data_IF_230603156481
#
_entry.id   IF_230603156481
#
_cell.length_a   1.000
_cell.length_b   1.000
_cell.length_c   1.000
_cell.angle_alpha   90.00
_cell.angle_beta   90.00
_cell.angle_gamma   90.00
#
_symmetry.space_group_name_H-M   'P 1'
#
loop_
_entity.id
_entity.type
_entity.pdbx_description
1 polymer ?
#
# COMPACT_ATOMS: atom_id res chain seq x y z
N UNK A 1 -15.13 -9.23 14.94
CA UNK A 1 -13.95 -10.15 14.27
C UNK A 1 -12.40 -9.18 14.61
N UNK A 2 -11.75 -9.71 15.36
CA UNK A 2 -10.49 -9.16 15.87
C UNK A 2 -9.10 -8.96 15.07
N UNK A 3 -8.85 -7.82 14.77
CA UNK A 3 -8.12 -7.60 13.27
C UNK A 3 -6.22 -7.50 13.66
N UNK A 4 -5.20 -7.64 13.88
CA UNK A 4 -4.24 -7.69 14.18
C UNK A 4 -3.73 -6.51 14.08
N UNK A 5 -2.96 -5.66 14.41
CA UNK A 5 -2.18 -4.46 14.04
C UNK A 5 -1.94 -4.40 12.65
N UNK A 6 -1.07 -5.24 12.20
CA UNK A 6 -0.59 -5.66 11.00
C UNK A 6 -1.64 -5.53 9.69
N UNK A 7 -2.89 -6.29 10.66
CA UNK A 7 -3.42 -6.23 9.43
C UNK A 7 -4.36 -4.67 9.15
N UNK A 8 -5.07 -4.10 10.51
CA UNK A 8 -5.30 -3.19 10.46
C UNK A 8 -4.53 -1.98 9.48
N UNK A 9 -3.47 -2.16 9.67
CA UNK A 9 -1.89 -1.21 8.76
C UNK A 9 -2.07 -1.45 7.53
N UNK A 10 -2.09 -2.70 7.11
CA UNK A 10 -2.53 -3.57 5.71
C UNK A 10 -3.73 -3.25 4.86
N UNK A 11 -4.67 -2.70 5.86
CA UNK A 11 -6.17 -2.37 5.24
C UNK A 11 -5.95 -0.68 5.09
N UNK A 12 -5.20 0.03 6.08
CA UNK A 12 -5.23 1.54 5.65
C UNK A 12 -4.38 1.79 4.88
N UNK A 13 -3.67 0.57 4.51
CA UNK A 13 -2.30 1.27 3.06
C UNK A 13 -2.91 0.99 2.03
N UNK A 14 -4.17 -0.49 1.83
CA UNK A 14 -4.80 -0.42 0.95
C UNK A 14 -5.59 0.55 0.77
N UNK A 15 -6.67 1.24 1.36
CA UNK A 15 -7.51 2.46 1.66
C UNK A 15 -6.71 3.43 0.98
N UNK A 16 -5.30 3.90 1.40
CA UNK A 16 -4.71 5.32 0.45
C UNK A 16 -4.32 4.47 -0.52
N UNK A 17 -4.13 3.70 -0.79
CA UNK A 17 -3.94 3.40 -2.46
C UNK A 17 -4.71 3.34 -3.37
N UNK A 18 -5.92 3.24 -3.20
CA UNK A 18 -7.13 3.33 -3.15
C UNK A 18 -7.71 4.61 -3.45
N UNK A 19 -7.70 5.95 -3.41
CA UNK A 19 -7.73 7.14 -3.25
C UNK A 19 -7.04 7.67 -4.54
N UNK A 20 -6.04 7.08 -4.86
CA UNK A 20 -5.39 7.71 -6.23
C UNK A 20 -6.23 7.27 -7.30
N UNK A 21 -6.15 8.60 -7.92
CA UNK A 21 -7.13 8.83 -8.64
C UNK A 21 -6.78 8.13 -10.17
N UNK A 22 -5.63 8.27 -10.28
CA UNK A 22 -5.19 8.03 -11.78
C UNK A 22 -4.24 6.50 -12.14
N UNK A 23 -4.14 5.73 -10.65
CA UNK A 23 -4.12 4.54 -10.37
C UNK A 23 -2.37 4.83 -10.66
N UNK A 24 -2.18 5.68 -10.17
CA UNK A 24 -0.49 5.65 -10.40
C UNK A 24 0.17 4.85 -9.22
N UNK A 25 1.75 4.87 -9.09
CA UNK A 25 2.56 4.49 -8.06
C UNK A 25 2.39 5.02 -6.97
N UNK A 26 2.73 4.98 -5.80
CA UNK A 26 2.71 5.78 -4.54
C UNK A 26 3.99 5.65 -4.16
N UNK A 27 5.05 6.62 -3.76
CA UNK A 27 6.11 5.95 -3.01
C UNK A 27 5.32 5.69 -1.28
N UNK A 28 6.34 5.05 -0.88
CA UNK A 28 5.99 4.25 0.91
C UNK A 28 6.82 5.62 1.37
N UNK A 29 7.45 6.37 1.08
CA UNK A 29 7.75 7.66 1.92
C UNK A 29 6.32 8.68 1.99
N UNK A 30 5.48 9.20 1.04
CA UNK A 30 4.81 9.54 1.22
C UNK A 30 3.32 8.76 2.26
N UNK A 31 3.21 7.89 1.95
CA UNK A 31 2.06 6.74 2.58
C UNK A 31 2.84 7.10 4.15
N UNK A 32 4.13 6.85 4.49
CA UNK A 32 4.94 7.17 5.90
C UNK A 32 3.93 8.11 6.64
N UNK A 33 5.10 9.57 5.39
CA UNK A 33 4.29 10.65 6.01
C UNK A 33 3.05 10.80 6.29
N UNK A 34 2.19 10.62 5.64
CA UNK A 34 0.66 10.55 5.50
C UNK A 34 -0.29 10.18 6.71
N UNK A 35 0.51 8.69 7.19
CA UNK A 35 -0.46 7.64 8.12
C UNK A 35 0.54 7.78 9.35
N UNK A 36 1.68 8.38 9.57
CA UNK A 36 2.10 8.26 10.99
C UNK A 36 2.54 6.75 11.38
N UNK A 37 3.15 6.20 10.08
CA UNK A 37 3.81 4.57 10.42
C UNK A 37 5.38 4.88 9.79
N UNK A 38 5.81 4.19 10.23
CA UNK A 38 7.52 3.69 10.22
C UNK A 38 7.71 2.85 8.44
N UNK A 39 8.63 3.76 7.51
CA UNK A 39 8.76 2.79 6.47
C UNK A 39 8.93 1.54 6.21
N UNK A 40 10.03 1.42 7.60
CA UNK A 40 10.12 0.02 7.74
C UNK A 40 9.14 -1.01 7.71
N UNK A 41 8.27 -0.80 8.71
CA UNK A 41 7.14 -1.23 8.88
C UNK A 41 5.87 -1.20 7.85
N UNK A 42 5.82 -0.37 6.87
CA UNK A 42 5.44 -0.25 5.47
C UNK A 42 5.95 -1.22 4.79
N UNK A 43 7.50 -1.53 4.61
CA UNK A 43 8.03 -2.47 3.61
C UNK A 43 7.55 -3.60 4.00
N UNK A 44 7.51 -4.01 5.19
CA UNK A 44 6.82 -5.41 6.29
C UNK A 44 5.70 -5.55 5.52
N UNK A 45 4.53 -4.34 5.46
CA UNK A 45 3.30 -5.11 4.75
C UNK A 45 3.01 -4.73 3.75
N UNK A 46 3.49 -4.47 3.12
CA UNK A 46 4.01 -4.19 1.65
C UNK A 46 4.07 -5.69 0.68
N UNK A 47 5.54 -6.28 1.28
CA UNK A 47 5.97 -7.35 0.88
C UNK A 47 4.73 -8.88 1.23
N UNK A 48 4.22 -8.69 2.29
CA UNK A 48 3.20 -9.49 2.66
C UNK A 48 1.75 -9.17 1.35
N UNK A 49 1.67 -7.97 0.96
CA UNK A 49 0.30 -7.36 0.46
C UNK A 49 1.08 -8.00 -1.19
N UNK A 50 2.33 -7.80 -1.39
CA UNK A 50 2.86 -8.13 -2.74
C UNK A 50 2.87 -9.63 -2.87
N UNK A 51 3.38 -10.33 -2.29
CA UNK A 51 2.80 -11.90 -2.01
C UNK A 51 1.74 -12.59 -2.36
N UNK A 52 0.58 -11.77 -1.64
CA UNK A 52 -0.88 -12.25 -1.86
C UNK A 52 -1.02 -11.28 -3.20
N UNK A 53 -0.33 -10.83 -4.09
CA UNK A 53 -0.83 -10.19 -5.50
C UNK A 53 -2.04 -9.13 -5.21
N UNK A 54 -2.41 -8.55 -3.92
CA UNK A 54 -3.22 -7.49 -3.74
C UNK A 54 -2.59 -5.91 -4.06
N UNK A 55 -1.26 -5.78 -3.47
CA UNK A 55 -0.66 -4.55 -4.68
C UNK A 55 0.88 -4.82 -5.91
N UNK A 56 1.11 -3.99 -6.43
CA UNK A 56 2.15 -4.19 -7.16
C UNK A 56 3.08 -3.12 -7.00
N UNK A 57 3.72 -3.68 -7.63
CA UNK A 57 5.29 -2.51 -6.73
C UNK A 57 6.15 -1.81 -8.24
N UNK A 58 6.92 -0.69 -8.47
CA UNK A 58 7.80 -0.68 -9.53
C UNK A 58 8.69 0.42 -8.77
N UNK A 59 10.00 0.15 -9.24
CA UNK A 59 11.04 0.17 -8.94
C UNK A 59 11.60 1.78 -9.83
N UNK A 60 12.81 2.76 -9.01
CA UNK A 60 13.12 3.73 -9.64
C UNK A 60 12.41 4.48 -9.69
N UNK A 61 12.37 5.72 -10.43
CA UNK A 61 12.21 6.90 -10.31
C UNK A 61 10.70 7.20 -10.79
N UNK A 62 9.70 7.18 -10.29
CA UNK A 62 8.35 7.69 -10.31
C UNK A 62 7.82 6.34 -9.76
N UNK A 63 8.36 5.37 -9.18
CA UNK A 63 7.94 4.02 -8.49
C UNK A 63 7.33 4.12 -7.38
N UNK A 64 6.92 3.04 -7.03
CA UNK A 64 6.03 2.87 -5.50
C UNK A 64 5.29 1.67 -5.76
N UNK A 65 4.22 2.06 -4.87
CA UNK A 65 3.36 0.99 -4.94
C UNK A 65 1.60 1.13 -5.67
N UNK A 66 0.93 0.64 -6.22
CA UNK A 66 -0.30 0.52 -6.53
C UNK A 66 -1.14 -0.36 -6.06
N UNK A 67 -2.32 -0.42 -5.76
CA UNK A 67 -3.17 -1.76 -5.98
C UNK A 67 -3.42 -3.03 -7.08
N UNK A 68 -3.16 -3.54 -6.98
CA UNK A 68 -3.20 -4.90 -8.08
C UNK A 68 -4.16 -4.53 -9.12
N UNK A 69 -5.41 -4.15 -8.46
CA UNK A 69 -6.51 -3.69 -9.44
C UNK A 69 -7.14 -2.63 -8.84
N UNK A 70 -7.94 -1.59 -10.29
CA UNK A 70 -8.51 -0.78 -9.72
C UNK A 70 -9.83 -1.21 -8.80
N UNK A 71 -9.65 -0.12 -7.55
CA UNK A 71 -10.91 -0.49 -6.22
C UNK A 71 -12.16 -0.87 -6.74
N UNK A 72 -12.71 0.06 -7.87
CA UNK A 72 -13.79 -0.83 -8.59
C UNK A 72 -14.00 -1.86 -9.15
N UNK A 73 -13.27 -2.46 -9.16
CA UNK A 73 -12.75 -4.00 -10.20
C UNK A 73 -12.64 -5.40 -8.76
N UNK A 74 -12.91 -4.07 -7.75
CA UNK A 74 -12.95 -5.16 -6.38
C UNK A 74 -14.26 -5.77 -5.81
#
# INVERSE_FOLDING_TARGET
MIVSTKGRNALKLMMCLAQVDDHSYTPLKVISAQQNISLKYLESITSMLSKQKFVEAASGKGGGYRLSRPPEAV
#
